data_IF_183496997798
#
_entry.id   IF_183496997798
#
_cell.length_a   1.000
_cell.length_b   1.000
_cell.length_c   1.000
_cell.angle_alpha   90.00
_cell.angle_beta   90.00
_cell.angle_gamma   90.00
#
_symmetry.space_group_name_H-M   'P 1'
#
loop_
_entity.id
_entity.type
_entity.pdbx_description
1 polymer ?
#
# COMPACT_ATOMS: atom_id res chain seq x y z
N UNK A 1 31.94 6.22 -8.62
CA UNK A 1 30.38 6.45 -8.00
C UNK A 1 29.83 6.79 -9.02
N UNK A 2 28.51 5.62 -8.80
CA UNK A 2 27.45 5.85 -9.84
C UNK A 2 26.29 7.01 -9.74
N UNK A 3 26.39 7.60 -10.59
CA UNK A 3 25.47 9.08 -9.76
C UNK A 3 23.92 8.50 -10.41
N UNK A 4 23.48 8.55 -8.90
CA UNK A 4 21.81 8.17 -8.79
C UNK A 4 21.00 9.36 -9.53
N UNK A 5 20.39 8.59 -10.77
CA UNK A 5 19.69 9.85 -11.45
C UNK A 5 18.49 10.55 -10.10
N UNK A 6 18.63 11.88 -10.63
CA UNK A 6 17.52 12.33 -9.91
C UNK A 6 16.47 12.59 -10.96
N UNK A 7 16.02 11.72 -11.47
CA UNK A 7 14.71 12.14 -12.60
C UNK A 7 14.66 10.27 -13.06
N UNK A 8 13.68 10.40 -12.50
CA UNK A 8 13.19 8.50 -12.94
C UNK A 8 11.71 8.57 -13.90
N UNK A 9 13.13 8.14 -15.86
CA UNK A 9 11.96 8.38 -16.71
C UNK A 9 10.62 7.33 -16.90
N UNK A 10 9.62 7.23 -17.32
CA UNK A 10 8.64 5.99 -17.34
C UNK A 10 9.29 5.43 -18.81
N UNK A 11 9.88 4.17 -18.26
CA UNK A 11 10.11 3.54 -19.22
C UNK A 11 8.78 3.10 -20.16
N UNK A 12 9.02 2.21 -21.59
CA UNK A 12 8.52 2.18 -22.55
C UNK A 12 7.59 0.93 -22.01
N UNK A 13 7.49 0.01 -21.12
CA UNK A 13 6.81 -1.48 -20.72
C UNK A 13 6.17 -0.34 -19.59
N UNK A 14 5.90 1.11 -19.44
CA UNK A 14 5.47 1.27 -17.62
C UNK A 14 6.01 1.57 -16.59
N UNK A 15 6.97 1.07 -16.64
CA UNK A 15 7.96 1.08 -15.53
C UNK A 15 8.69 1.84 -15.32
N UNK A 16 8.84 2.19 -13.99
CA UNK A 16 9.93 3.25 -13.30
C UNK A 16 11.00 2.61 -12.77
N UNK A 17 12.20 2.18 -13.61
CA UNK A 17 13.19 1.67 -12.92
C UNK A 17 14.34 2.36 -12.43
N UNK A 18 14.19 1.56 -10.95
CA UNK A 18 15.14 2.04 -10.20
C UNK A 18 15.95 1.31 -8.97
N UNK A 19 17.08 1.76 -8.04
CA UNK A 19 17.96 0.61 -7.44
C UNK A 19 17.14 0.46 -5.97
N UNK A 20 16.83 -0.59 -5.05
CA UNK A 20 17.13 -0.54 -3.93
C UNK A 20 17.25 0.68 -2.71
N UNK A 21 18.43 1.04 -2.69
CA UNK A 21 18.62 2.73 -2.12
C UNK A 21 17.86 3.58 -2.40
N UNK A 22 17.72 3.78 -3.75
CA UNK A 22 16.41 4.98 -4.37
C UNK A 22 15.20 4.37 -4.15
N UNK A 23 14.44 3.40 -3.75
CA UNK A 23 13.34 2.98 -3.32
C UNK A 23 13.22 3.26 -2.13
N UNK A 24 14.42 2.72 -1.28
CA UNK A 24 14.32 2.94 0.22
C UNK A 24 14.07 4.63 1.12
N UNK A 25 14.65 5.54 -0.03
CA UNK A 25 14.80 7.11 0.05
C UNK A 25 13.74 7.89 0.06
N UNK A 26 12.75 7.29 -1.47
CA UNK A 26 11.77 8.32 -1.60
C UNK A 26 10.79 7.87 -1.07
N UNK A 27 10.28 8.83 -0.78
CA UNK A 27 8.94 9.36 1.05
C UNK A 27 7.26 8.48 -0.47
N UNK A 28 6.99 8.13 0.05
CA UNK A 28 5.43 7.25 -0.26
C UNK A 28 4.79 8.80 0.42
N UNK A 29 3.73 8.54 0.04
CA UNK A 29 2.55 9.37 0.84
C UNK A 29 1.23 8.51 1.01
N UNK A 30 0.44 8.50 1.75
CA UNK A 30 -1.00 8.40 1.78
C UNK A 30 -1.22 8.78 0.67
N UNK A 31 -2.29 7.92 -0.40
CA UNK A 31 -3.51 8.72 -0.85
C UNK A 31 -4.77 8.90 -1.03
N UNK A 32 -5.28 7.13 -0.52
CA UNK A 32 -6.34 6.93 -0.05
C UNK A 32 -6.26 5.49 0.37
N UNK A 33 -7.18 5.40 1.27
CA UNK A 33 -7.49 3.82 2.01
C UNK A 33 -9.06 4.14 2.00
N UNK A 34 -9.74 2.58 1.25
CA UNK A 34 -10.88 2.30 1.06
C UNK A 34 -11.37 1.02 1.60
N UNK A 35 -12.47 0.74 2.17
CA UNK A 35 -13.33 -0.16 2.98
C UNK A 35 -14.18 -0.50 2.04
N UNK A 36 -13.85 -1.74 1.36
CA UNK A 36 -14.54 -2.37 0.11
C UNK A 36 -15.75 -3.30 0.30
N UNK A 37 -15.57 -3.98 1.44
CA UNK A 37 -16.30 -5.11 2.22
C UNK A 37 -16.15 -5.49 3.47
N UNK A 38 -17.25 -6.25 3.72
CA UNK A 38 -17.36 -6.53 5.18
C UNK A 38 -18.17 -8.24 5.28
N UNK A 39 -17.34 -8.82 6.05
CA UNK A 39 -17.90 -10.06 6.16
C UNK A 39 -18.12 -10.77 7.55
N UNK A 40 -19.02 -11.18 8.18
CA UNK A 40 -19.29 -12.14 9.94
C UNK A 40 -19.24 -13.50 9.52
N UNK A 41 -18.18 -14.11 10.01
CA UNK A 41 -17.96 -15.61 10.09
C UNK A 41 -17.51 -15.80 11.48
N UNK A 42 -18.13 -16.81 12.11
CA UNK A 42 -17.80 -17.58 13.57
C UNK A 42 -17.65 -16.08 14.35
N UNK A 43 -18.38 -15.51 14.47
CA UNK A 43 -18.23 -14.28 15.81
C UNK A 43 -17.31 -13.11 15.16
N UNK A 44 -16.40 -13.45 14.05
CA UNK A 44 -15.47 -12.66 13.99
C UNK A 44 -16.10 -11.69 12.42
N UNK A 45 -15.34 -10.08 12.99
CA UNK A 45 -15.60 -9.16 11.81
C UNK A 45 -14.48 -9.14 10.73
N UNK A 46 -14.80 -9.41 9.70
CA UNK A 46 -13.46 -9.31 8.14
C UNK A 46 -13.94 -7.32 7.90
N UNK A 47 -13.00 -6.58 7.69
CA UNK A 47 -13.07 -5.69 6.49
C UNK A 47 -12.11 -5.71 5.73
N UNK A 48 -12.50 -6.33 4.44
CA UNK A 48 -11.41 -5.70 3.36
C UNK A 48 -11.15 -4.40 2.58
N UNK A 49 -10.44 -4.15 2.24
CA UNK A 49 -10.07 -3.26 1.51
C UNK A 49 -8.87 -2.96 0.80
N UNK A 50 -8.71 -1.67 0.35
CA UNK A 50 -7.07 -1.20 -0.28
C UNK A 50 -6.81 0.07 0.12
N UNK A 51 -5.15 0.11 -0.39
CA UNK A 51 -4.56 1.83 0.26
C UNK A 51 -3.78 1.97 -1.30
N UNK A 52 -3.55 3.28 -1.25
CA UNK A 52 -2.80 3.61 -2.44
C UNK A 52 -2.12 4.85 -1.99
N UNK A 53 -0.74 4.45 -2.58
CA UNK A 53 0.35 5.46 -2.19
C UNK A 53 1.43 5.57 -3.10
N UNK A 54 1.50 7.23 -2.90
CA UNK A 54 2.40 7.95 -3.84
C UNK A 54 3.48 8.80 -3.69
N UNK A 55 4.88 8.98 -4.72
CA UNK A 55 5.30 9.84 -4.15
C UNK A 55 4.52 11.66 -4.76
N UNK A 56 4.70 13.33 -4.33
CA UNK A 56 4.13 14.26 -5.34
C UNK A 56 5.11 14.46 -6.44
N UNK A 57 6.32 13.79 -7.01
CA UNK A 57 7.32 14.32 -7.65
C UNK A 57 6.56 13.89 -9.18
N UNK A 58 7.07 14.12 -10.51
CA UNK A 58 6.43 13.90 -11.61
C UNK A 58 7.95 13.24 -12.44
N UNK A 59 7.74 11.91 -12.88
CA UNK A 59 6.59 10.82 -12.95
C UNK A 59 6.09 10.12 -10.75
N UNK A 60 5.03 9.88 -11.25
CA UNK A 60 4.89 9.85 -9.48
C UNK A 60 5.28 7.75 -9.35
N UNK A 61 6.40 7.68 -8.56
CA UNK A 61 6.10 6.45 -8.10
C UNK A 61 5.08 6.11 -7.13
N UNK A 62 4.60 4.79 -7.52
CA UNK A 62 3.17 4.31 -6.82
C UNK A 62 3.34 2.99 -6.16
N UNK A 63 2.68 2.51 -5.59
CA UNK A 63 2.25 1.65 -4.59
C UNK A 63 1.06 1.39 -3.99
N UNK A 64 0.16 0.43 -4.35
CA UNK A 64 -0.88 -0.06 -3.45
C UNK A 64 -0.92 -1.49 -2.87
N UNK A 65 -1.70 -1.54 -2.06
CA UNK A 65 -2.06 -3.06 -1.89
C UNK A 65 -3.07 -2.99 -0.66
N UNK A 66 -3.56 -4.38 -0.51
CA UNK A 66 -4.71 -4.91 -0.54
C UNK A 66 -4.98 -5.44 1.39
N UNK A 67 -5.59 -5.18 2.23
CA UNK A 67 -5.33 -5.22 3.85
C UNK A 67 -6.84 -5.70 4.15
N UNK A 68 -6.80 -6.80 5.39
CA UNK A 68 -7.79 -6.93 6.03
C UNK A 68 -7.63 -6.42 7.88
N UNK A 69 -8.85 -6.09 8.01
CA UNK A 69 -9.14 -6.10 9.18
C UNK A 69 -9.92 -6.84 10.27
N UNK A 70 -9.35 -7.66 11.53
CA UNK A 70 -10.42 -8.96 12.10
C UNK A 70 -10.23 -8.25 13.16
N UNK A 71 -11.53 -8.27 13.53
CA UNK A 71 -12.56 -8.11 14.95
C UNK A 71 -12.93 -9.26 15.84
N UNK A 72 -12.45 -9.60 16.83
CA UNK A 72 -12.80 -10.58 17.19
C UNK A 72 -13.17 -10.42 19.06
N UNK A 73 -13.90 -10.57 19.54
CA UNK A 73 -14.47 -10.15 20.93
C UNK A 73 -13.78 -8.97 21.43
N UNK A 74 -13.43 -8.08 21.10
CA UNK A 74 -12.58 -6.79 21.59
C UNK A 74 -11.06 -6.76 21.30
N UNK A 75 -11.16 -8.04 20.64
CA UNK A 75 -9.71 -8.11 19.81
C UNK A 75 -9.29 -7.48 18.52
N UNK A 76 -8.04 -6.97 18.17
CA UNK A 76 -8.05 -6.28 16.36
C UNK A 76 -7.27 -6.55 16.22
N UNK A 77 -6.85 -7.24 14.63
CA UNK A 77 -6.11 -7.52 14.27
C UNK A 77 -5.89 -6.89 12.53
N UNK A 78 -4.43 -5.95 12.31
CA UNK A 78 -4.55 -5.58 10.86
C UNK A 78 -3.50 -6.48 9.92
N UNK A 79 -3.66 -6.91 8.91
CA UNK A 79 -2.57 -7.37 7.79
C UNK A 79 -2.72 -6.69 6.40
N UNK A 80 -1.89 -6.80 6.01
CA UNK A 80 -1.72 -6.65 4.84
C UNK A 80 -1.89 -8.37 3.60
N UNK A 81 -2.52 -8.32 2.76
CA UNK A 81 -2.91 -9.11 2.12
C UNK A 81 -2.11 -10.00 0.63
N UNK A 82 -2.06 -10.23 -0.40
CA UNK A 82 -1.79 -10.51 -1.12
C UNK A 82 -0.47 -9.74 -1.67
N UNK A 83 -0.26 -9.47 -2.85
CA UNK A 83 1.00 -8.92 -3.34
C UNK A 83 0.57 -7.88 -3.76
N UNK A 84 1.35 -6.19 -3.10
CA UNK A 84 1.38 -4.92 -3.58
C UNK A 84 1.53 -4.76 -5.05
N UNK A 85 0.63 -3.89 -5.25
CA UNK A 85 0.69 -3.48 -7.03
C UNK A 85 1.56 -1.71 -7.09
N UNK A 86 2.53 -2.15 -7.94
CA UNK A 86 3.38 -1.03 -8.15
C UNK A 86 3.56 -0.70 -9.70
N UNK A 87 4.43 0.66 -9.90
CA UNK A 87 4.87 0.85 -11.43
C UNK A 87 6.21 1.15 -11.45
N UNK A 88 6.86 0.31 -10.11
CA UNK A 88 8.17 0.37 -10.01
C UNK A 88 8.87 -0.92 -10.19
N UNK A 89 9.92 -1.36 -11.08
CA UNK A 89 10.93 -2.61 -11.35
C UNK A 89 12.09 -1.72 -10.49
N UNK A 90 12.93 -2.77 -9.82
CA UNK A 90 13.96 -2.61 -9.22
C UNK A 90 15.30 -3.30 -10.23
N UNK A 91 16.30 -2.34 -10.86
CA UNK A 91 17.47 -2.81 -11.14
C UNK A 91 18.47 -2.79 -10.49
N UNK A 92 19.81 -3.10 -10.91
CA UNK A 92 20.77 -3.80 -10.22
C UNK A 92 21.99 -3.28 -10.33
N UNK A 93 23.06 -3.02 -10.13
CA UNK A 93 24.23 -2.07 -10.36
C UNK A 93 24.66 -1.63 -11.67
N UNK A 94 23.85 -3.14 -13.26
CA UNK A 94 24.47 -2.96 -14.12
C UNK A 94 22.86 -2.32 -14.98
N UNK A 95 22.23 -2.07 -13.84
CA UNK A 95 20.50 -1.37 -15.01
C UNK A 95 20.22 -2.37 -15.12
N UNK A 96 20.11 -3.84 -15.14
CA UNK A 96 19.51 -4.84 -15.39
C UNK A 96 18.38 -5.41 -14.30
N UNK A 97 17.00 -5.65 -14.48
CA UNK A 97 15.95 -5.87 -14.08
C UNK A 97 15.83 -7.22 -13.21
N UNK A 98 15.67 -7.08 -11.66
CA UNK A 98 15.93 -7.75 -10.80
C UNK A 98 14.69 -9.14 -11.08
N UNK A 99 13.91 -8.90 -11.68
CA UNK A 99 12.39 -9.99 -11.97
C UNK A 99 11.66 -8.98 -10.56
N UNK A 100 10.31 -9.58 -11.58
CA UNK A 100 9.25 -9.18 -10.53
C UNK A 100 9.29 -9.59 -8.64
N UNK A 101 9.59 -10.66 -8.29
CA UNK A 101 9.17 -11.01 -7.10
C UNK A 101 10.41 -10.77 -6.14
N UNK A 102 11.55 -10.48 -6.89
CA UNK A 102 12.66 -9.80 -5.77
C UNK A 102 12.08 -8.18 -5.72
N UNK A 103 12.03 -7.71 -6.67
CA UNK A 103 10.95 -5.94 -6.65
C UNK A 103 9.93 -6.43 -5.99
N UNK A 104 9.07 -7.19 -5.35
CA UNK A 104 7.88 -7.19 -4.76
C UNK A 104 7.80 -7.10 -3.90
N UNK A 105 9.31 -8.03 -3.49
CA UNK A 105 9.53 -8.11 -2.00
C UNK A 105 10.14 -6.79 -0.90
N UNK A 106 11.21 -6.42 -2.03
CA UNK A 106 11.55 -4.50 -1.55
C UNK A 106 10.54 -3.78 -2.06
N UNK A 107 9.37 -3.98 -2.45
CA UNK A 107 8.28 -2.94 -2.19
C UNK A 107 7.65 -3.56 -0.72
N UNK A 108 7.55 -4.47 -0.31
CA UNK A 108 7.10 -5.16 0.95
C UNK A 108 7.83 -4.51 2.01
N UNK A 109 9.15 -4.53 1.66
CA UNK A 109 9.74 -4.33 2.97
C UNK A 109 10.08 -2.75 2.71
N UNK A 110 9.71 -1.88 2.08
CA UNK A 110 9.21 -0.38 2.21
C UNK A 110 8.05 0.05 2.67
N UNK A 111 6.63 -0.74 2.39
CA UNK A 111 5.73 -0.58 2.98
C UNK A 111 5.92 -0.95 4.19
N UNK A 112 6.66 -1.69 5.02
CA UNK A 112 6.65 -1.95 6.42
C UNK A 112 7.33 -1.26 7.05
N UNK A 113 8.15 -0.26 6.20
CA UNK A 113 8.74 1.15 6.74
C UNK A 113 7.41 2.22 6.53
N UNK A 114 6.74 1.93 6.48
CA UNK A 114 5.60 3.05 6.42
C UNK A 114 4.65 3.08 7.34
N UNK A 115 3.71 4.28 8.40
CA UNK A 115 2.72 3.65 9.46
C UNK A 115 1.67 3.89 8.78
N UNK A 116 1.33 2.89 8.15
CA UNK A 116 -0.11 2.89 7.11
C UNK A 116 -1.26 2.21 8.07
N UNK A 117 -1.30 1.14 9.04
CA UNK A 117 -2.15 0.93 9.75
C UNK A 117 -3.38 2.27 10.02
N UNK A 118 -2.71 3.42 10.41
CA UNK A 118 -3.16 4.14 11.30
C UNK A 118 -3.88 4.61 10.30
N UNK A 119 -4.55 4.87 8.86
CA UNK A 119 -5.11 5.50 8.17
C UNK A 119 -6.80 4.03 7.77
N UNK A 120 -5.78 2.61 7.85
CA UNK A 120 -6.90 2.01 7.90
C UNK A 120 -7.51 2.42 9.34
N UNK A 121 -7.13 2.21 10.27
CA UNK A 121 -7.95 2.57 11.32
C UNK A 121 -8.94 3.74 11.61
N UNK A 122 -8.69 4.66 10.98
CA UNK A 122 -9.36 6.38 10.91
C UNK A 122 -10.32 5.54 10.14
N UNK A 123 -10.31 5.08 8.77
CA UNK A 123 -11.20 4.67 7.55
C UNK A 123 -12.24 3.80 8.43
N UNK A 124 -12.12 2.31 8.92
CA UNK A 124 -13.00 1.85 9.84
C UNK A 124 -14.00 2.52 11.13
N UNK A 125 -13.09 3.57 12.11
CA UNK A 125 -13.79 4.76 13.10
C UNK A 125 -15.14 5.15 12.18
N UNK A 126 -14.45 5.65 11.03
CA UNK A 126 -15.47 6.52 10.40
C UNK A 126 -16.93 5.61 9.97
N UNK A 127 -16.60 4.72 9.31
CA UNK A 127 -17.34 3.82 9.04
C UNK A 127 -18.73 3.28 10.02
N UNK A 128 -17.68 3.54 11.17
CA UNK A 128 -18.57 2.52 12.60
C UNK A 128 -19.09 3.66 12.95
N UNK A 129 -18.36 5.39 13.30
CA UNK A 129 -19.22 6.33 13.25
C UNK A 129 -20.51 6.37 12.68
N UNK A 130 -20.70 6.41 11.32
CA UNK A 130 -21.60 6.88 10.47
C UNK A 130 -22.57 5.61 10.60
N UNK A 131 -21.95 4.34 11.24
CA UNK A 131 -23.35 3.30 10.74
C UNK A 131 -24.25 3.47 12.31
N UNK A 132 -23.78 4.21 13.32
CA UNK A 132 -24.33 4.54 14.33
C UNK A 132 -24.82 5.81 14.42
N UNK A 133 -24.76 6.31 13.68
CA UNK A 133 -25.59 7.85 13.33
C UNK A 133 -26.97 7.50 12.01
N UNK A 134 -26.31 6.94 11.49
CA UNK A 134 -27.78 6.18 10.82
C UNK A 134 -28.37 5.28 10.95
N UNK A 135 -29.76 5.43 12.09
CA UNK A 135 -30.44 4.64 12.89
C UNK A 135 -32.04 5.42 12.32
N UNK A 136 -32.50 4.32 11.73
CA UNK A 136 -33.70 4.53 11.60
C UNK A 136 -34.36 5.96 10.67
N UNK A 137 -34.66 6.57 9.50
CA UNK A 137 -35.31 6.38 9.10
C UNK A 137 -36.14 5.35 8.05
N UNK A 138 -37.09 4.75 8.91
CA UNK A 138 -38.45 4.46 8.39
C UNK A 138 -39.27 4.99 8.55
#
# INVERSE_FOLDING_TARGET
MVSIPTHFPISADGFIRMNENQLMNHPLRHILSIVESIQIEDSQIFYYGFTEWATLKTPALSTGWDWVFIEQNGSASLKRIGLPRSNIMIVDVSGTDIGFDVTGSLIEKKIDSLFWEQFIYAQINTRLTKSKLSPNFS
#
